data_IF_656708694886
#
_entry.id   IF_656708694886
#
_cell.length_a   1.000
_cell.length_b   1.000
_cell.length_c   1.000
_cell.angle_alpha   90.00
_cell.angle_beta   90.00
_cell.angle_gamma   90.00
#
_symmetry.space_group_name_H-M   'P 1'
#
loop_
_entity.id
_entity.type
_entity.pdbx_description
1 polymer ?
#
# COMPACT_ATOMS: atom_id res chain seq x y z
N UNK A 1 -8.40 21.37 -0.51
CA UNK A 1 -7.62 20.28 -1.51
C UNK A 1 -6.43 20.13 -0.20
N UNK A 2 -6.81 18.62 0.16
CA UNK A 2 -6.00 18.04 1.46
C UNK A 2 -4.61 17.99 0.63
N UNK A 3 -3.49 19.03 1.20
CA UNK A 3 -2.69 18.40 0.67
C UNK A 3 -1.78 16.98 1.66
N UNK A 4 -1.10 16.27 0.53
CA UNK A 4 -0.04 15.29 0.62
C UNK A 4 0.77 15.76 2.13
N UNK A 5 0.84 14.76 2.95
CA UNK A 5 1.55 14.84 4.60
C UNK A 5 3.19 13.78 4.14
N UNK A 6 4.69 14.40 3.93
CA UNK A 6 5.55 13.62 4.01
C UNK A 6 6.18 13.46 5.47
N UNK A 7 6.07 11.94 5.69
CA UNK A 7 6.14 11.52 7.13
C UNK A 7 7.73 10.93 7.20
N UNK A 8 8.59 11.60 8.12
CA UNK A 8 9.95 10.91 8.44
C UNK A 8 9.75 9.93 9.36
N UNK A 9 10.70 8.51 9.24
CA UNK A 9 10.74 7.78 10.17
C UNK A 9 9.32 6.98 10.71
N UNK A 10 8.23 6.43 9.77
CA UNK A 10 7.47 5.92 9.85
C UNK A 10 6.70 5.34 11.17
N UNK A 11 7.86 3.92 10.68
CA UNK A 11 8.58 2.99 12.02
C UNK A 11 9.38 3.06 12.94
N UNK A 12 9.09 2.72 14.31
CA UNK A 12 10.02 2.79 14.78
C UNK A 12 11.60 1.78 14.49
N UNK A 13 12.59 2.44 14.64
CA UNK A 13 13.91 1.10 14.11
C UNK A 13 13.61 -0.61 14.37
N UNK A 14 13.10 -0.96 15.71
CA UNK A 14 12.54 -1.54 15.89
C UNK A 14 11.69 -2.55 14.87
N UNK A 15 10.59 -1.79 14.92
CA UNK A 15 9.49 -2.28 14.04
C UNK A 15 9.91 -2.56 12.29
N UNK A 16 10.71 -1.58 11.77
CA UNK A 16 11.70 -1.94 10.44
C UNK A 16 12.32 -2.64 10.27
N UNK A 17 13.47 -3.09 11.12
CA UNK A 17 14.34 -4.22 11.32
C UNK A 17 13.61 -5.37 11.26
N UNK A 18 12.32 -5.55 12.04
CA UNK A 18 11.56 -6.94 12.19
C UNK A 18 10.74 -6.67 10.45
N UNK A 19 10.69 -5.77 10.40
CA UNK A 19 9.87 -5.77 8.74
C UNK A 19 10.75 -6.29 7.95
N UNK A 20 12.02 -6.07 7.53
CA UNK A 20 12.94 -6.52 6.79
C UNK A 20 13.55 -7.84 7.09
N UNK A 21 13.65 -8.31 8.21
CA UNK A 21 13.54 -9.76 8.32
C UNK A 21 12.56 -10.69 7.76
N UNK A 22 11.43 -10.31 7.81
CA UNK A 22 10.06 -11.07 7.15
C UNK A 22 10.17 -10.95 6.17
N UNK A 23 10.71 -10.16 5.67
CA UNK A 23 10.84 -9.55 3.65
C UNK A 23 12.15 -10.28 3.59
N UNK A 24 11.83 -11.59 3.49
CA UNK A 24 13.16 -12.54 3.27
C UNK A 24 13.42 -12.48 1.39
N UNK A 25 12.66 -12.93 0.62
CA UNK A 25 12.97 -12.86 -0.58
C UNK A 25 11.38 -12.42 -1.36
N UNK A 26 11.39 -11.18 -1.80
CA UNK A 26 9.90 -11.07 -2.32
C UNK A 26 9.62 -11.66 -3.81
N UNK A 27 10.48 -12.35 -4.47
CA UNK A 27 10.04 -12.85 -5.49
C UNK A 27 9.52 -14.18 -5.47
N UNK A 28 9.01 -14.60 -3.95
CA UNK A 28 8.44 -16.12 -3.42
C UNK A 28 6.80 -15.26 -3.38
N UNK A 29 6.50 -14.17 -3.31
CA UNK A 29 4.98 -13.48 -3.59
C UNK A 29 4.11 -13.69 -4.70
N UNK A 30 3.19 -14.04 -4.84
CA UNK A 30 2.39 -13.25 -6.09
C UNK A 30 2.92 -12.67 -6.50
N UNK A 31 3.20 -12.73 -8.60
CA UNK A 31 2.97 -11.85 -9.24
C UNK A 31 2.29 -11.21 -9.93
N UNK A 32 2.04 -9.75 -10.26
CA UNK A 32 0.97 -8.68 -10.49
C UNK A 32 1.20 -8.15 -11.91
N UNK A 33 1.32 -9.21 -12.87
CA UNK A 33 1.58 -8.66 -14.01
C UNK A 33 0.96 -7.14 -14.45
N UNK A 34 0.36 -6.56 -14.45
CA UNK A 34 -0.93 -5.68 -14.55
C UNK A 34 -0.10 -4.43 -14.20
N UNK A 35 1.02 -4.48 -13.08
CA UNK A 35 1.90 -3.38 -12.31
C UNK A 35 3.46 -4.08 -12.68
N UNK A 36 3.54 -5.30 -12.79
CA UNK A 36 4.91 -5.74 -13.16
C UNK A 36 5.57 -6.04 -11.66
N UNK A 37 4.86 -6.05 -10.55
CA UNK A 37 5.44 -6.45 -9.19
C UNK A 37 4.87 -7.73 -8.36
N UNK A 38 5.83 -8.00 -7.36
CA UNK A 38 5.83 -8.98 -6.45
C UNK A 38 4.58 -8.79 -5.15
N UNK A 39 3.52 -9.27 -5.13
CA UNK A 39 2.69 -8.29 -3.71
C UNK A 39 2.64 -9.55 -3.20
N UNK A 40 2.32 -9.07 -1.58
CA UNK A 40 1.63 -9.85 -0.47
C UNK A 40 1.20 -9.02 0.48
N UNK A 41 -0.27 -9.37 0.92
CA UNK A 41 -0.58 -9.13 1.65
C UNK A 41 -0.78 -9.34 3.47
N UNK A 42 -1.62 -8.39 4.30
CA UNK A 42 -1.54 -8.61 5.69
C UNK A 42 -2.29 -10.20 6.43
N UNK A 43 -2.42 -10.87 5.38
CA UNK A 43 -2.38 -12.13 5.14
C UNK A 43 -1.87 -12.99 5.04
N UNK A 44 -1.10 -12.77 3.86
CA UNK A 44 0.16 -14.23 3.98
C UNK A 44 1.54 -13.49 4.29
N UNK A 45 1.80 -12.08 4.81
CA UNK A 45 2.73 -11.33 5.94
C UNK A 45 2.06 -10.69 7.08
N UNK A 46 1.86 -11.39 7.83
CA UNK A 46 1.57 -10.89 9.17
C UNK A 46 1.77 -9.61 9.61
N UNK A 47 3.18 -9.48 10.09
CA UNK A 47 3.89 -8.73 10.45
C UNK A 47 2.80 -6.81 9.91
N UNK A 48 2.41 -7.32 8.37
CA UNK A 48 1.95 -5.98 7.86
C UNK A 48 0.99 -5.56 8.86
N UNK A 49 -0.18 -6.99 9.04
CA UNK A 49 -1.37 -6.28 10.01
C UNK A 49 -1.06 -5.93 11.35
N UNK A 50 0.30 -6.49 12.39
CA UNK A 50 0.82 -5.70 13.08
C UNK A 50 1.07 -4.18 13.31
N UNK A 51 2.31 -4.06 12.22
CA UNK A 51 2.19 -3.07 11.76
C UNK A 51 1.37 -1.62 11.79
N UNK A 52 -0.02 -1.98 11.15
CA UNK A 52 -0.65 -1.63 10.29
C UNK A 52 -2.11 -0.80 11.57
N UNK A 53 -2.41 -1.60 12.70
CA UNK A 53 -2.77 -1.79 13.91
C UNK A 53 -2.17 -0.54 14.82
N UNK A 54 -0.45 -0.70 14.80
CA UNK A 54 0.16 0.03 15.57
C UNK A 54 -0.08 1.46 14.73
N UNK A 55 -0.09 1.87 13.63
CA UNK A 55 0.00 3.15 12.94
C UNK A 55 -1.54 3.62 12.79
N UNK A 56 -2.86 3.03 13.04
CA UNK A 56 -3.75 3.42 13.46
C UNK A 56 -4.07 5.00 14.55
N UNK A 57 -3.15 4.51 15.37
CA UNK A 57 -3.35 6.15 15.84
C UNK A 57 -2.56 7.19 15.21
N UNK A 58 -1.51 7.43 14.77
CA UNK A 58 -1.08 8.25 13.93
C UNK A 58 -1.54 8.35 12.75
N UNK A 59 -2.18 7.42 11.54
CA UNK A 59 -3.28 7.94 10.87
C UNK A 59 -4.48 8.80 11.62
N UNK A 60 -5.12 8.29 12.62
CA UNK A 60 -6.49 9.36 12.89
C UNK A 60 -5.80 10.58 13.34
N UNK A 61 -4.38 10.88 13.51
CA UNK A 61 -3.76 12.23 14.18
C UNK A 61 -3.73 12.90 12.83
N UNK A 62 -2.99 12.10 11.64
CA UNK A 62 -2.34 12.92 10.34
C UNK A 62 -3.36 13.15 9.41
N UNK A 63 -4.69 12.31 9.75
CA UNK A 63 -6.38 12.73 8.97
C UNK A 63 -7.20 13.33 9.60
N UNK A 64 -6.92 13.39 10.55
CA UNK A 64 -8.17 14.21 11.85
C UNK A 64 -9.14 13.46 11.78
N UNK A 65 -9.71 12.24 11.79
CA UNK A 65 -10.25 11.37 12.26
C UNK A 65 -9.98 10.84 13.18
N UNK A 66 -11.01 10.38 14.23
CA UNK A 66 -11.16 9.62 15.64
C UNK A 66 -10.93 8.10 15.15
N UNK A 67 -12.05 8.30 14.37
CA UNK A 67 -12.85 6.18 13.93
C UNK A 67 -12.05 5.62 13.57
N UNK A 68 -10.91 6.40 12.21
CA UNK A 68 -10.36 5.35 11.33
C UNK A 68 -9.73 4.24 11.91
N UNK A 69 -9.96 2.75 11.24
CA UNK A 69 -9.48 1.67 11.48
C UNK A 69 -8.59 1.14 10.07
N UNK A 70 -7.67 0.49 10.51
CA UNK A 70 -7.05 -0.20 9.51
C UNK A 70 -8.17 -1.32 8.34
N UNK A 71 -7.54 -1.19 6.93
CA UNK A 71 -8.49 -2.02 6.53
C UNK A 71 -7.14 -3.33 5.90
N UNK A 72 -7.02 -2.88 4.68
CA UNK A 72 -5.96 -3.86 4.50
C UNK A 72 -4.49 -3.37 4.24
N UNK A 73 -3.42 -4.20 3.66
CA UNK A 73 -1.93 -3.65 3.95
C UNK A 73 -1.38 -4.66 2.78
N UNK A 74 -0.62 -3.90 2.01
CA UNK A 74 0.04 -4.68 0.93
C UNK A 74 1.74 -4.31 1.20
N UNK A 75 2.38 -4.98 1.30
CA UNK A 75 3.66 -5.17 0.31
C UNK A 75 3.85 -5.46 -1.30
N UNK A 76 4.55 -4.06 -1.84
CA UNK A 76 4.95 -4.74 -3.05
C UNK A 76 6.50 -4.29 -3.55
N UNK A 77 6.94 -5.20 -3.98
CA UNK A 77 8.12 -5.19 -4.70
C UNK A 77 8.16 -5.14 -6.23
N UNK A 78 9.55 -4.21 -6.27
CA UNK A 78 9.34 -3.68 -8.02
C UNK A 78 10.50 -3.71 -8.51
N UNK A 79 10.98 -4.77 -9.23
CA UNK A 79 12.47 -4.51 -10.01
C UNK A 79 12.66 -4.90 -11.38
N UNK A 80 13.09 -4.46 -12.14
CA UNK A 80 13.55 -4.93 -13.68
C UNK A 80 13.14 -5.60 -14.27
N UNK A 81 12.14 -5.65 -15.51
CA UNK A 81 11.37 -6.93 -15.85
C UNK A 81 11.01 -6.25 -16.77
N UNK A 82 10.62 -7.41 -17.61
CA UNK A 82 9.42 -7.09 -19.17
C UNK A 82 8.56 -7.78 -18.62
N UNK A 83 7.21 -7.06 -19.02
CA UNK A 83 7.03 -5.55 -19.04
C UNK A 83 7.91 -4.59 -17.82
N UNK A 84 8.08 -3.37 -18.32
CA UNK A 84 9.06 -2.60 -16.83
C UNK A 84 7.82 -2.56 -16.25
N UNK A 85 8.03 -2.19 -14.46
CA UNK A 85 7.16 -2.07 -13.79
C UNK A 85 6.98 -0.44 -13.87
N UNK A 86 5.41 0.00 -13.45
CA UNK A 86 4.62 0.72 -14.02
C UNK A 86 3.40 1.32 -12.81
N UNK A 87 3.58 2.34 -12.62
CA UNK A 87 1.95 3.01 -11.72
C UNK A 87 1.21 3.94 -12.73
N UNK A 88 0.73 3.24 -13.55
CA UNK A 88 -0.38 4.63 -14.26
C UNK A 88 -0.99 5.66 -13.21
N UNK A 89 -1.42 6.46 -13.73
CA UNK A 89 -2.30 7.85 -12.75
C UNK A 89 -3.79 6.95 -12.63
N UNK A 90 -4.02 7.05 -11.77
CA UNK A 90 -5.51 6.35 -11.05
C UNK A 90 -5.63 6.94 -9.39
N UNK A 91 -6.84 6.49 -9.34
CA UNK A 91 -7.21 7.25 -7.80
C UNK A 91 -7.70 5.40 -7.36
N UNK A 92 -7.18 5.19 -6.23
CA UNK A 92 -7.43 3.95 -5.56
C UNK A 92 -9.18 3.73 -5.42
N UNK A 93 -8.90 2.52 -4.50
CA UNK A 93 -10.86 1.63 -4.45
C UNK A 93 -11.05 2.24 -3.44
N UNK A 94 -12.43 2.21 -3.10
CA UNK A 94 -12.84 3.01 -1.56
C UNK A 94 -12.02 2.22 -0.35
N UNK A 95 -11.73 1.13 -0.37
CA UNK A 95 -11.05 0.41 0.95
C UNK A 95 -9.55 1.29 1.24
N UNK A 96 -9.23 2.10 0.00
CA UNK A 96 -8.26 2.89 0.68
C UNK A 96 -8.28 4.46 0.59
N UNK A 97 -9.80 5.10 1.41
CA UNK A 97 -9.53 6.40 1.43
C UNK A 97 -8.63 6.74 2.09
N UNK A 98 -7.96 6.44 3.54
CA UNK A 98 -6.70 6.80 3.53
C UNK A 98 -5.34 6.46 3.54
N UNK A 99 -4.45 6.98 2.86
CA UNK A 99 -3.33 5.89 2.52
C UNK A 99 -2.06 6.28 3.19
N UNK A 100 -1.09 5.83 3.80
CA UNK A 100 0.36 5.71 4.25
C UNK A 100 1.29 4.65 2.85
N UNK A 101 2.01 5.57 1.94
CA UNK A 101 2.48 4.56 0.89
C UNK A 101 3.42 4.99 1.96
N UNK A 102 4.78 3.87 2.03
CA UNK A 102 5.67 3.93 2.42
C UNK A 102 6.88 3.20 2.48
N UNK A 103 8.16 3.98 1.73
CA UNK A 103 9.11 3.02 1.33
C UNK A 103 10.07 2.20 1.98
N UNK A 104 9.99 1.10 1.62
CA UNK A 104 10.99 -0.09 2.47
C UNK A 104 12.37 0.15 2.30
N UNK A 105 12.58 -0.20 1.26
CA UNK A 105 13.81 -0.13 0.65
C UNK A 105 14.20 0.32 -1.04
N UNK A 106 15.07 1.15 -1.50
CA UNK A 106 15.56 1.11 -3.00
C UNK A 106 16.64 1.11 -3.75
N UNK A 107 17.31 1.10 -4.77
CA UNK A 107 18.04 1.29 -5.18
C UNK A 107 18.75 2.85 -5.27
N UNK A 108 17.52 2.95 -6.56
CA UNK A 108 17.78 4.24 -6.98
C UNK A 108 16.04 4.99 -6.69
N UNK A 109 15.81 6.54 -6.28
CA UNK A 109 14.10 6.85 -5.92
C UNK A 109 13.52 6.64 -6.95
N UNK A 110 12.24 6.06 -6.57
CA UNK A 110 10.95 6.16 -7.96
C UNK A 110 10.00 6.94 -7.55
N UNK A 111 9.98 8.51 -7.39
CA UNK A 111 8.81 9.43 -7.36
C UNK A 111 7.34 8.78 -7.61
N UNK A 112 7.03 9.55 -6.33
CA UNK A 112 5.46 10.02 -6.64
C UNK A 112 4.58 11.05 -6.21
N UNK A 113 3.82 10.91 -7.80
CA UNK A 113 3.28 11.77 -8.08
C UNK A 113 2.17 11.91 -7.22
N UNK A 114 1.56 12.82 -6.61
CA UNK A 114 0.03 12.91 -6.21
C UNK A 114 -0.66 14.77 -6.70
N UNK A 115 -1.41 14.18 -7.43
CA UNK A 115 -2.13 15.37 -8.12
C UNK A 115 -1.41 16.74 -9.06
N UNK A 116 -0.77 17.59 -8.44
CA UNK A 116 0.49 18.27 -9.45
C UNK A 116 1.51 18.30 -8.73
N UNK A 117 1.97 17.35 -7.69
CA UNK A 117 3.48 17.12 -7.51
C UNK A 117 4.12 16.04 -7.12
N UNK A 118 5.01 15.65 -6.82
CA UNK A 118 5.92 14.93 -6.83
C UNK A 118 6.61 14.90 -5.09
N UNK A 119 6.96 13.26 -5.28
CA UNK A 119 7.70 13.11 -3.90
C UNK A 119 8.77 12.44 -4.07
N UNK A 120 9.68 12.14 -3.36
CA UNK A 120 10.61 11.63 -3.51
C UNK A 120 10.69 10.46 -1.76
N UNK A 121 10.54 9.25 -1.43
CA UNK A 121 10.61 9.11 -0.45
C UNK A 121 11.60 7.88 -0.40
N UNK A 122 12.41 7.53 0.71
CA UNK A 122 13.35 7.24 1.19
C UNK A 122 12.82 6.21 2.23
N UNK A 123 14.11 5.31 2.57
CA UNK A 123 13.73 4.15 3.49
C UNK A 123 13.07 4.47 4.53
N UNK A 124 11.71 3.94 5.21
CA UNK A 124 11.06 4.19 6.25
C UNK A 124 10.63 5.52 5.82
N UNK A 125 10.47 6.44 5.15
CA UNK A 125 9.48 7.70 4.64
C UNK A 125 8.45 6.96 4.57
N UNK A 126 7.18 7.65 4.36
CA UNK A 126 5.77 7.72 4.00
C UNK A 126 5.12 9.21 3.42
N UNK A 127 4.57 8.53 2.51
CA UNK A 127 3.13 10.03 2.47
C UNK A 127 2.03 9.44 2.56
N UNK A 128 1.72 10.67 3.73
CA UNK A 128 0.37 10.63 3.71
C UNK A 128 -0.97 11.15 2.54
N UNK A 129 -1.75 10.76 2.33
CA UNK A 129 -2.75 11.05 1.07
C UNK A 129 -4.26 10.74 1.26
N UNK A 130 -4.96 11.09 0.46
CA UNK A 130 -6.49 10.44 0.11
C UNK A 130 -6.38 10.03 -1.27
N UNK A 131 -6.04 8.37 -0.99
CA UNK A 131 -6.12 7.12 -2.56
C UNK A 131 -7.50 7.58 -3.46
N UNK A 132 -8.63 7.59 -2.71
CA UNK A 132 -10.03 7.27 -3.60
C UNK A 132 -10.02 8.84 -4.05
N UNK A 133 -9.86 10.13 -3.43
CA UNK A 133 -9.60 11.22 -3.79
C UNK A 133 -8.82 11.89 -4.56
N UNK A 134 -7.33 11.83 -4.51
CA UNK A 134 -6.13 12.02 -5.34
C UNK A 134 -5.79 11.23 -6.55
N UNK A 135 -5.89 12.20 -7.68
CA UNK A 135 -4.65 10.97 -8.51
C UNK A 135 -3.49 11.26 -8.18
N UNK A 136 -2.88 9.69 -8.29
CA UNK A 136 -1.62 9.47 -8.08
C UNK A 136 -0.93 8.10 -9.28
N UNK A 137 0.40 8.12 -9.35
CA UNK A 137 1.18 7.61 -10.43
C UNK A 137 2.80 7.53 -9.88
N UNK A 138 3.56 6.78 -10.93
CA UNK A 138 4.81 6.89 -11.65
C UNK A 138 5.25 7.06 -12.18
N UNK A 139 5.88 7.93 -13.02
CA UNK A 139 6.73 7.88 -14.02
C UNK A 139 7.51 6.92 -14.63
N UNK A 140 8.61 6.66 -15.67
CA UNK A 140 9.22 5.33 -15.53
C UNK A 140 9.89 5.38 -14.55
N UNK A 141 9.99 3.84 -14.60
CA UNK A 141 10.22 2.80 -13.42
C UNK A 141 12.72 3.80 -13.80
N UNK A 142 12.85 3.93 -12.66
CA UNK A 142 14.38 4.37 -13.02
C UNK A 142 15.59 3.04 -13.25
N UNK A 143 16.08 3.07 -14.17
CA UNK A 143 16.92 2.24 -14.29
C UNK A 143 16.96 0.61 -13.99
N UNK A 144 15.90 0.19 -14.73
CA UNK A 144 14.93 -1.23 -14.66
C UNK A 144 15.96 -2.02 -14.56
N UNK A 145 16.89 -2.34 -15.32
CA UNK A 145 17.89 -3.66 -15.19
C UNK A 145 18.76 -3.73 -13.80
N UNK A 146 19.23 -2.63 -13.28
CA UNK A 146 19.27 -2.74 -11.66
C UNK A 146 18.51 -1.95 -10.24
N UNK A 147 17.51 -1.18 -10.36
CA UNK A 147 17.10 -0.72 -9.57
C UNK A 147 15.95 -2.07 -9.12
N UNK A 148 15.80 -1.75 -7.52
CA UNK A 148 14.86 -2.44 -6.66
C UNK A 148 14.20 -1.26 -5.91
N UNK A 149 12.85 -1.33 -5.91
CA UNK A 149 12.28 -0.63 -5.24
C UNK A 149 10.73 -1.60 -4.57
N UNK A 150 10.83 -1.50 -2.98
CA UNK A 150 9.86 -2.17 -2.33
C UNK A 150 9.13 -0.99 -1.53
N UNK A 151 8.01 -1.70 -1.41
CA UNK A 151 6.88 -0.16 -1.05
C UNK A 151 5.77 -1.04 0.28
N UNK A 152 4.81 -0.21 0.89
CA UNK A 152 4.29 -1.20 1.68
C UNK A 152 3.03 0.50 1.66
N UNK A 153 1.76 -0.01 1.31
CA UNK A 153 0.25 0.96 1.07
C UNK A 153 -0.37 0.14 2.40
N UNK A 154 -0.63 1.31 3.37
CA UNK A 154 -0.98 1.13 4.57
C UNK A 154 -2.54 1.89 3.82
N UNK A 155 -3.82 1.15 4.28
CA UNK A 155 -4.97 1.69 4.44
C UNK A 155 -5.93 1.73 4.93
N UNK A 156 -6.61 2.77 5.55
CA UNK A 156 -7.36 3.09 6.74
C UNK A 156 -8.77 3.81 5.99
N UNK A 157 -9.87 3.42 6.74
CA UNK A 157 -11.22 3.80 6.15
C UNK A 157 -11.99 3.94 7.47
N UNK A 158 -13.05 4.72 7.81
CA UNK A 158 -14.29 4.59 8.71
C UNK A 158 -15.07 3.57 8.71
N UNK A 159 -14.92 3.35 10.52
CA UNK A 159 -16.24 1.97 10.48
C UNK A 159 -17.27 1.62 9.88
N UNK A 160 -17.82 2.94 9.07
CA UNK A 160 -19.12 2.15 8.18
C UNK A 160 -18.71 1.56 7.05
N UNK A 161 -17.89 1.62 6.96
CA UNK A 161 -16.87 1.80 5.41
C UNK A 161 -17.26 0.08 5.36
N UNK A 162 -17.39 -0.67 3.46
CA UNK A 162 -17.61 -2.39 3.44
C UNK A 162 -16.95 -3.35 3.89
N UNK A 163 -15.50 -2.63 3.98
CA UNK A 163 -14.51 -3.73 4.45
C UNK A 163 -14.50 -3.69 5.78
N UNK A 164 -15.38 -3.42 6.36
CA UNK A 164 -15.87 -4.13 8.09
C UNK A 164 -16.88 -4.44 8.28
N UNK A 165 -18.18 -3.51 7.16
CA UNK A 165 -19.52 -4.51 7.46
C UNK A 165 -19.77 -5.60 6.46
N UNK A 166 -18.86 -6.18 5.98
CA UNK A 166 -18.79 -7.15 4.79
C UNK A 166 -17.53 -7.95 5.07
N UNK A 167 -16.65 -7.79 5.75
CA UNK A 167 -15.83 -8.24 5.90
C UNK A 167 -14.46 -8.20 5.16
N UNK A 168 -13.24 -8.70 5.60
CA UNK A 168 -12.05 -8.54 4.77
C UNK A 168 -11.69 -8.85 3.47
N UNK A 169 -12.31 -10.67 3.32
CA UNK A 169 -12.53 -11.50 2.09
C UNK A 169 -13.31 -10.81 0.98
N UNK A 170 -14.17 -9.98 1.59
CA UNK A 170 -14.89 -8.79 0.15
C UNK A 170 -13.57 -7.99 -0.80
N UNK A 171 -13.03 -7.77 -0.04
CA UNK A 171 -11.41 -7.27 -0.95
C UNK A 171 -11.30 -8.41 -2.24
N UNK A 172 -11.30 -9.55 -2.38
CA UNK A 172 -11.30 -10.03 -3.38
C UNK A 172 -12.67 -10.29 -4.62
N UNK A 173 -13.46 -9.66 -4.34
CA UNK A 173 -14.62 -9.31 -4.90
C UNK A 173 -14.16 -8.16 -5.64
N UNK A 174 -13.81 -7.22 -4.55
CA UNK A 174 -13.09 -5.52 -5.36
C UNK A 174 -12.33 -5.96 -6.72
N UNK A 175 -11.27 -6.79 -5.96
CA UNK A 175 -10.19 -6.93 -7.02
C UNK A 175 -10.33 -8.02 -8.21
N UNK A 176 -11.71 -8.25 -8.50
CA UNK A 176 -11.97 -9.26 -9.73
C UNK A 176 -11.68 -10.74 -9.68
N UNK A 177 -11.15 -10.82 -7.88
CA UNK A 177 -10.60 -12.70 -8.23
C UNK A 177 -12.19 -14.08 -7.47
N UNK A 178 -13.16 -12.96 -7.30
CA UNK A 178 -14.45 -13.80 -7.55
C UNK A 178 -15.31 -12.85 -8.00
N UNK A 179 -16.40 -13.39 -7.76
CA UNK A 179 -18.08 -12.55 -7.86
C UNK A 179 -18.59 -12.39 -6.85
N UNK A 180 -19.52 -11.10 -6.65
CA UNK A 180 -19.86 -11.19 -5.13
C UNK A 180 -21.30 -12.66 -5.01
N UNK A 181 -21.53 -13.27 -5.90
CA UNK A 181 -22.29 -14.39 -5.70
C UNK A 181 -21.85 -15.83 -4.91
N UNK A 182 -20.66 -15.71 -5.82
CA UNK A 182 -19.35 -16.88 -5.25
C UNK A 182 -18.99 -16.32 -3.90
N UNK A 183 -18.72 -15.19 -3.43
CA UNK A 183 -18.18 -14.69 -1.78
C UNK A 183 -19.67 -14.73 -1.29
N UNK A 184 -20.77 -14.68 -1.29
CA UNK A 184 -22.10 -14.99 -0.57
C UNK A 184 -22.40 -16.31 -0.23
N UNK A 185 -21.98 -16.99 -1.33
CA UNK A 185 -21.84 -18.65 -1.06
C UNK A 185 -21.02 -19.47 -0.05
N UNK A 186 -19.90 -18.45 0.24
CA UNK A 186 -18.79 -18.54 0.94
C UNK A 186 -18.68 -18.09 2.37
N UNK A 187 -19.57 -17.49 2.72
CA UNK A 187 -19.82 -16.79 3.99
C UNK A 187 -21.20 -16.80 4.77
N UNK A 188 -22.11 -17.50 3.88
CA UNK A 188 -23.38 -17.53 4.45
C UNK A 188 -22.96 -18.73 5.33
#
# INVERSE_FOLDING_TARGET
>A
MKNPLLIDNLLSQKDYDNLLKEIKNPKDFDYDAGFSRYLNDHRGLPVLKELSDKLTQTARNIFNSQTLLSTYTLFAHYEGQDPEPSLFKHKDTNACTYTLDMCVYQNEPWDLWVEDKNYTLYPNQALAYYGEDQFHWREKFPSPETNKVAMIFFHFAEPDHWYFTKGSSYIDVIWGKMTEEEWKLKNE
#
